data_IF_788333005529
#
_entry.id   IF_788333005529
#
_cell.length_a   1.000
_cell.length_b   1.000
_cell.length_c   1.000
_cell.angle_alpha   90.00
_cell.angle_beta   90.00
_cell.angle_gamma   90.00
#
_symmetry.space_group_name_H-M   'P 1'
#
loop_
_entity.id
_entity.type
_entity.pdbx_description
1 polymer ?
#
# COMPACT_ATOMS: atom_id res chain seq x y z
N UNK A 1 53.02 38.83 33.37
CA UNK A 1 52.30 39.57 32.80
C UNK A 1 51.25 38.47 32.52
N UNK A 2 50.20 38.90 32.73
CA UNK A 2 49.32 36.93 32.92
C UNK A 2 48.82 37.40 30.96
N UNK A 3 49.00 36.29 30.02
CA UNK A 3 47.63 36.24 29.18
C UNK A 3 46.51 35.60 29.66
N UNK A 4 45.12 36.95 29.32
CA UNK A 4 44.09 36.76 29.82
C UNK A 4 43.60 35.62 28.33
N UNK A 5 43.43 34.80 28.91
CA UNK A 5 42.53 33.90 27.79
C UNK A 5 40.98 34.26 27.54
N UNK A 6 40.37 34.62 26.70
CA UNK A 6 38.82 34.89 26.13
C UNK A 6 38.15 33.23 25.92
N UNK A 7 37.51 32.76 26.87
CA UNK A 7 37.10 31.90 26.23
C UNK A 7 35.40 32.29 25.46
N UNK A 8 35.56 32.25 24.59
CA UNK A 8 34.42 32.29 23.85
C UNK A 8 33.16 30.65 24.01
N UNK A 9 32.51 31.48 24.94
CA UNK A 9 31.30 30.41 25.06
C UNK A 9 30.11 30.70 23.83
N UNK A 10 30.46 29.12 23.29
CA UNK A 10 29.65 28.78 21.83
C UNK A 10 28.27 28.62 22.95
N UNK A 11 27.47 29.33 22.79
CA UNK A 11 26.07 28.95 22.72
C UNK A 11 25.48 27.93 22.03
N UNK A 12 25.72 26.60 22.19
CA UNK A 12 24.90 25.98 20.98
C UNK A 12 23.19 26.09 21.12
N UNK A 13 22.76 26.47 20.15
CA UNK A 13 21.65 26.60 19.69
C UNK A 13 21.25 25.55 19.18
N UNK A 14 21.18 24.73 20.09
CA UNK A 14 20.02 23.53 19.98
C UNK A 14 18.85 23.70 19.50
N UNK A 15 18.54 23.94 17.90
CA UNK A 15 17.27 23.77 17.57
C UNK A 15 16.66 22.93 17.93
N UNK A 16 15.27 22.55 19.21
CA UNK A 16 14.49 22.12 19.14
C UNK A 16 13.57 21.83 18.11
N UNK A 17 13.05 21.16 17.68
CA UNK A 17 12.39 20.60 16.58
C UNK A 17 11.00 21.30 17.13
N UNK A 18 10.75 22.31 16.35
CA UNK A 18 9.14 22.57 16.92
C UNK A 18 7.89 21.49 17.21
N UNK A 19 7.44 21.47 17.93
CA UNK A 19 6.23 20.37 18.68
C UNK A 19 5.57 20.25 17.24
N UNK A 20 5.38 20.76 16.37
CA UNK A 20 4.75 20.32 14.97
C UNK A 20 5.74 19.61 13.93
N UNK A 21 6.90 19.69 14.49
CA UNK A 21 7.58 18.94 13.40
C UNK A 21 7.73 17.25 14.00
N UNK A 22 7.66 17.11 15.14
CA UNK A 22 7.50 16.22 15.92
C UNK A 22 6.31 15.45 16.07
N UNK A 23 5.20 16.18 15.92
CA UNK A 23 4.02 15.62 15.66
C UNK A 23 3.61 14.81 14.11
N UNK A 24 4.43 15.76 13.23
CA UNK A 24 4.25 15.13 11.57
C UNK A 24 5.40 13.96 11.91
N UNK A 25 6.48 13.55 12.11
CA UNK A 25 7.19 12.51 11.66
C UNK A 25 6.57 11.17 12.65
N UNK A 26 5.54 11.67 13.57
CA UNK A 26 5.25 10.54 14.01
C UNK A 26 4.04 9.80 13.34
N UNK A 27 3.02 11.18 13.02
CA UNK A 27 1.66 10.62 11.58
C UNK A 27 2.94 9.92 10.39
N UNK A 28 3.94 9.91 9.83
CA UNK A 28 4.21 9.78 8.87
C UNK A 28 4.85 8.02 9.10
N UNK A 29 5.52 8.10 10.76
CA UNK A 29 6.23 6.77 10.84
C UNK A 29 4.63 5.97 10.97
N UNK A 30 3.80 5.96 11.61
CA UNK A 30 2.53 5.25 11.34
C UNK A 30 1.94 4.57 10.38
N UNK A 31 1.71 5.90 9.48
CA UNK A 31 1.17 5.56 7.63
C UNK A 31 2.51 4.47 7.36
N UNK A 32 3.59 4.78 7.71
CA UNK A 32 4.88 3.64 6.90
C UNK A 32 4.59 2.61 7.24
N UNK A 33 4.11 2.27 8.91
CA UNK A 33 4.31 0.99 9.37
C UNK A 33 3.03 -0.28 9.09
N UNK A 34 2.07 1.32 8.72
CA UNK A 34 0.45 0.36 8.23
C UNK A 34 0.67 0.16 7.11
N UNK A 35 1.22 0.69 6.25
CA UNK A 35 1.87 0.15 4.59
C UNK A 35 2.47 -0.86 4.54
N UNK A 36 3.62 -0.74 5.21
CA UNK A 36 4.46 -1.86 5.85
C UNK A 36 3.58 -3.21 5.73
N UNK A 37 2.54 -3.54 7.16
CA UNK A 37 1.81 -4.22 7.38
C UNK A 37 0.34 -4.86 5.98
N UNK A 38 0.37 -3.65 5.36
CA UNK A 38 -0.64 -4.44 4.00
C UNK A 38 0.34 -5.11 3.24
N UNK A 39 1.47 -4.13 2.90
CA UNK A 39 2.68 -5.36 1.58
C UNK A 39 3.01 -6.99 2.20
N UNK A 40 2.94 -6.99 3.56
CA UNK A 40 3.45 -8.11 4.29
C UNK A 40 1.99 -9.35 4.23
N UNK A 41 0.75 -8.69 4.05
CA UNK A 41 -0.14 -9.55 4.39
C UNK A 41 -0.52 -9.81 2.41
N UNK A 42 -0.08 -8.81 1.65
CA UNK A 42 -0.03 -8.83 0.40
C UNK A 42 0.74 -9.91 -0.22
N UNK A 43 1.85 -9.67 0.32
CA UNK A 43 3.18 -10.52 -0.75
C UNK A 43 4.34 -11.67 0.19
N UNK A 44 4.02 -11.93 1.37
CA UNK A 44 4.31 -12.38 2.14
C UNK A 44 6.34 -11.55 2.48
N UNK A 45 6.51 -10.42 1.73
CA UNK A 45 7.69 -9.78 1.93
C UNK A 45 7.37 -8.40 3.32
N UNK A 46 8.70 -8.15 4.11
CA UNK A 46 9.21 -7.74 5.00
C UNK A 46 9.71 -6.01 4.34
N UNK A 47 9.57 -5.29 3.61
CA UNK A 47 10.17 -4.08 3.60
C UNK A 47 10.42 -3.69 4.96
N UNK A 48 12.01 -3.03 5.02
CA UNK A 48 12.73 -3.05 5.98
C UNK A 48 12.93 -0.89 5.88
N UNK A 49 12.76 -0.78 4.93
CA UNK A 49 12.95 0.77 4.97
C UNK A 49 11.74 1.19 4.15
N UNK A 50 11.99 2.87 4.61
CA UNK A 50 10.76 3.44 4.16
C UNK A 50 10.78 3.38 2.51
N UNK A 51 12.20 3.53 1.86
CA UNK A 51 11.93 3.71 0.12
C UNK A 51 11.60 2.21 -0.19
N UNK A 52 11.62 1.13 0.40
CA UNK A 52 11.22 -0.25 0.04
C UNK A 52 9.75 0.02 0.33
N UNK A 53 9.36 0.44 0.89
CA UNK A 53 7.90 0.07 1.73
C UNK A 53 7.11 1.11 0.27
N UNK A 54 7.63 2.21 -0.08
CA UNK A 54 7.19 2.85 -0.99
C UNK A 54 7.20 2.35 -2.39
N UNK A 55 8.65 1.82 -2.68
CA UNK A 55 8.41 0.96 -3.82
C UNK A 55 7.84 -0.18 -4.01
N UNK A 56 7.69 -1.38 -2.89
CA UNK A 56 6.64 -2.32 -2.80
C UNK A 56 5.35 -1.92 -3.12
N UNK A 57 5.05 -0.45 -2.23
CA UNK A 57 3.40 -0.60 -2.35
C UNK A 57 3.22 0.54 -3.70
N UNK A 58 4.02 1.34 -4.54
CA UNK A 58 3.84 1.46 -6.54
C UNK A 58 3.69 0.49 -6.47
N UNK A 59 4.73 -1.00 -6.79
CA UNK A 59 4.63 -2.04 -7.46
C UNK A 59 3.22 -2.65 -7.35
N UNK A 60 2.36 -2.83 -6.16
CA UNK A 60 1.53 -3.39 -5.66
C UNK A 60 0.53 -2.61 -6.58
N UNK A 61 -0.11 -1.10 -6.17
CA UNK A 61 -0.84 -0.34 -7.17
C UNK A 61 -0.54 -0.38 -8.45
N UNK A 62 0.37 -1.19 -9.26
CA UNK A 62 -0.08 -1.44 -10.77
C UNK A 62 -0.35 -2.44 -10.70
N UNK A 63 0.01 -3.83 -10.03
CA UNK A 63 -0.18 -4.93 -10.61
C UNK A 63 -1.68 -5.62 -9.93
N UNK A 64 -2.21 -5.07 -8.68
CA UNK A 64 -3.34 -5.95 -8.17
C UNK A 64 -4.60 -5.61 -9.10
N UNK A 65 -4.45 -4.47 -9.85
CA UNK A 65 -6.01 -3.74 -10.49
C UNK A 65 -5.77 -4.78 -11.89
N UNK A 66 -5.09 -4.97 -12.42
CA UNK A 66 -5.55 -6.00 -13.90
C UNK A 66 -5.34 -7.75 -12.79
N UNK A 67 -4.46 -8.34 -11.75
CA UNK A 67 -4.47 -9.39 -11.11
C UNK A 67 -6.49 -9.29 -10.85
N UNK A 68 -7.26 -8.87 -9.87
CA UNK A 68 -8.04 -8.48 -9.75
C UNK A 68 -9.03 -8.65 -11.15
N UNK A 69 -8.89 -7.66 -12.09
CA UNK A 69 -10.00 -7.83 -13.66
C UNK A 69 -9.66 -9.16 -13.64
N UNK A 70 -8.32 -10.19 -13.85
CA UNK A 70 -8.55 -11.36 -14.34
C UNK A 70 -9.21 -12.44 -13.78
N UNK A 71 -9.13 -12.30 -11.67
CA UNK A 71 -9.56 -13.00 -11.09
C UNK A 71 -11.29 -13.31 -10.83
N UNK A 72 -11.81 -11.85 -11.66
CA UNK A 72 -13.17 -11.36 -11.65
C UNK A 72 -13.56 -12.16 -12.81
N UNK A 73 -12.81 -12.14 -14.23
CA UNK A 73 -12.79 -13.24 -15.51
C UNK A 73 -13.02 -14.61 -15.54
N UNK A 74 -12.18 -15.19 -14.24
CA UNK A 74 -12.08 -16.65 -14.52
C UNK A 74 -13.05 -16.60 -13.39
N UNK A 75 -14.01 -16.09 -11.96
CA UNK A 75 -14.96 -16.48 -11.67
C UNK A 75 -16.30 -16.33 -12.44
N UNK A 76 -16.34 -14.94 -13.21
CA UNK A 76 -17.54 -15.02 -14.73
C UNK A 76 -17.25 -16.46 -15.54
N UNK A 77 -16.28 -17.37 -15.12
CA UNK A 77 -15.89 -18.38 -16.77
C UNK A 77 -16.42 -18.97 -16.11
N UNK A 78 -16.28 -19.29 -14.42
CA UNK A 78 -16.66 -20.67 -13.46
C UNK A 78 -18.00 -20.62 -12.90
N UNK A 79 -18.21 -19.33 -12.94
CA UNK A 79 -19.86 -19.29 -12.55
C UNK A 79 -20.77 -19.80 -13.89
N UNK A 80 -20.58 -20.70 -14.75
CA UNK A 80 -21.52 -20.83 -15.36
C UNK A 80 -21.88 -22.69 -15.16
N UNK A 81 -21.27 -23.03 -14.37
CA UNK A 81 -21.43 -24.46 -13.85
C UNK A 81 -21.93 -25.30 -12.74
N UNK A 82 -22.87 -23.99 -12.29
CA UNK A 82 -23.59 -24.48 -10.99
C UNK A 82 -24.76 -23.88 -11.46
N UNK A 83 -25.53 -24.12 -12.79
CA UNK A 83 -26.80 -23.51 -12.63
C UNK A 83 -27.36 -23.83 -13.89
N UNK A 84 -27.72 -25.36 -14.22
CA UNK A 84 -28.92 -25.86 -14.88
C UNK A 84 -29.76 -25.24 -15.21
N UNK A 85 -29.87 -24.20 -16.09
CA UNK A 85 -30.76 -23.80 -16.86
C UNK A 85 -30.67 -23.98 -18.24
N UNK A 86 -31.21 -24.97 -18.62
CA UNK A 86 -31.31 -25.43 -20.06
C UNK A 86 -32.86 -24.48 -20.51
N UNK A 87 -32.34 -23.57 -21.31
CA UNK A 87 -33.95 -22.32 -21.61
C UNK A 87 -32.92 -23.07 -22.95
N UNK A 88 -33.61 -24.48 -23.67
CA UNK A 88 -34.22 -24.72 -24.15
C UNK A 88 -35.73 -24.66 -24.17
N UNK A 89 -35.94 -23.41 -24.10
CA UNK A 89 -37.62 -23.14 -24.20
C UNK A 89 -38.31 -23.39 -25.77
N UNK A 90 -39.00 -24.32 -26.04
CA UNK A 90 -40.15 -24.17 -26.57
C UNK A 90 -40.05 -24.56 -28.11
N UNK A 91 -40.80 -25.91 -28.05
CA UNK A 91 -41.37 -26.55 -29.45
C UNK A 91 -42.52 -25.82 -29.79
N UNK A 92 -42.52 -25.58 -31.44
CA UNK A 92 -43.05 -24.79 -31.80
C UNK A 92 -43.55 -25.94 -33.19
N UNK A 93 -44.66 -26.45 -32.93
CA UNK A 93 -45.75 -27.13 -34.34
C UNK A 93 -45.82 -26.36 -35.53
N UNK A 94 -45.38 -26.49 -36.66
CA UNK A 94 -46.26 -26.50 -37.85
C UNK A 94 -46.24 -25.34 -39.12
N UNK A 95 -45.94 -25.82 -39.86
CA UNK A 95 -46.35 -25.05 -41.16
C UNK A 95 -45.90 -24.77 -42.45
N UNK A 96 -46.12 -26.01 -43.46
CA UNK A 96 -45.44 -25.85 -44.87
C UNK A 96 -45.87 -27.00 -45.37
#
# INVERSE_FOLDING_TARGET
>A
MAITSTNLSHTKLATMPSATQAQGSKSEEIALNNLRSIIQQLTNRQPETPHDILAEAALLMKILPAENARMKQQLNKTGITSGGTVVSGGTGTGRA
#
